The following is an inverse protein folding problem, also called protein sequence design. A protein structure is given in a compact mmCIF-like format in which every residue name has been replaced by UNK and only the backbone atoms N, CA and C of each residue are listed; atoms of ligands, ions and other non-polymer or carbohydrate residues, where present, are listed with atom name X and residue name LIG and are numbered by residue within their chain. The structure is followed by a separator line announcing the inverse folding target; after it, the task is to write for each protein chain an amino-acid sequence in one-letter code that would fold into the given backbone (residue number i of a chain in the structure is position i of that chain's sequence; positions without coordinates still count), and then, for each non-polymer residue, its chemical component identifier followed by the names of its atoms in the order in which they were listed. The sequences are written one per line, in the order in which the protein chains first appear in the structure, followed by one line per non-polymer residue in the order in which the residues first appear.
data_IF_112272999206
#
_entry.id   IF_112272999206
#
_cell.length_a   1.000
_cell.length_b   1.000
_cell.length_c   1.000
_cell.angle_alpha   90.00
_cell.angle_beta   90.00
_cell.angle_gamma   90.00
#
_symmetry.space_group_name_H-M   'P 1'
#
loop_
_entity.id
_entity.type
_entity.pdbx_description
1 polymer ?
#
# COMPACT_ATOMS: atom_id res chain seq x y z
N UNK A 1 -5.43 17.37 2.82
CA UNK A 1 -4.70 16.28 3.83
C UNK A 1 -3.37 16.50 2.79
N UNK A 2 -2.23 15.86 3.63
CA UNK A 2 -0.99 15.24 2.72
C UNK A 2 -0.69 13.83 3.09
N UNK A 3 -0.48 13.09 2.04
CA UNK A 3 0.12 11.74 2.04
C UNK A 3 1.80 12.10 2.94
N UNK A 4 1.96 10.86 3.50
CA UNK A 4 3.13 10.78 4.58
C UNK A 4 4.16 9.79 4.16
N UNK A 5 4.09 9.07 2.70
CA UNK A 5 4.74 8.01 2.47
C UNK A 5 5.51 6.82 3.05
N UNK A 6 6.67 7.58 3.67
CA UNK A 6 7.95 7.02 4.80
C UNK A 6 7.46 7.35 6.11
N UNK A 7 7.18 8.44 6.37
CA UNK A 7 7.36 9.20 7.82
C UNK A 7 5.48 8.54 8.97
N UNK A 8 4.87 8.58 8.07
CA UNK A 8 3.59 8.14 8.61
C UNK A 8 3.95 6.99 9.83
N UNK A 9 4.81 5.85 8.73
CA UNK A 9 4.68 4.36 9.91
C UNK A 9 6.14 4.56 10.39
N UNK A 10 6.93 5.66 10.65
CA UNK A 10 7.98 5.71 11.88
C UNK A 10 7.09 6.70 12.96
N UNK A 11 6.36 7.94 12.29
CA UNK A 11 5.59 8.29 13.56
C UNK A 11 4.82 7.53 14.27
N UNK A 12 4.16 6.65 13.35
CA UNK A 12 2.80 5.56 14.11
C UNK A 12 3.09 4.58 14.92
N UNK A 13 4.52 4.09 14.82
CA UNK A 13 4.93 3.13 15.59
C UNK A 13 6.26 3.50 16.50
N UNK A 14 6.19 5.06 16.28
CA UNK A 14 6.99 5.48 17.68
C UNK A 14 5.97 5.57 18.65
N UNK A 15 4.76 5.82 18.52
CA UNK A 15 3.12 6.09 19.26
C UNK A 15 3.23 5.33 19.88
N UNK A 16 2.98 4.23 18.92
CA UNK A 16 2.68 2.81 19.44
C UNK A 16 3.51 2.16 20.09
N UNK A 17 4.79 2.04 20.23
CA UNK A 17 5.53 1.51 21.07
C UNK A 17 5.49 2.24 22.24
N UNK A 18 5.22 3.51 22.21
CA UNK A 18 5.02 4.50 23.81
C UNK A 18 3.76 4.07 24.43
N UNK A 19 2.83 3.68 23.91
CA UNK A 19 1.39 3.07 24.17
C UNK A 19 1.86 1.50 24.61
N UNK A 20 2.36 0.59 24.33
CA UNK A 20 2.25 -0.35 24.11
C UNK A 20 3.06 -0.52 25.85
N UNK A 21 2.20 -1.48 26.87
CA UNK A 21 2.89 -2.18 27.39
C UNK A 21 4.42 -3.11 27.79
N UNK A 22 4.66 -3.44 26.72
CA UNK A 22 5.82 -4.16 25.91
C UNK A 22 6.57 -3.21 25.35
N UNK A 23 7.11 -2.00 25.27
CA UNK A 23 7.11 -1.04 24.21
C UNK A 23 7.67 -1.88 22.98
N UNK A 24 6.87 -2.61 22.31
CA UNK A 24 7.12 -3.49 21.52
C UNK A 24 7.16 -2.08 19.82
N UNK A 25 7.41 -2.48 18.75
CA UNK A 25 7.15 -2.53 18.03
C UNK A 25 5.66 -3.04 17.19
N UNK A 26 5.37 -1.87 16.21
CA UNK A 26 4.32 -2.46 15.43
C UNK A 26 4.47 -3.66 14.88
N UNK A 27 5.63 -4.30 14.25
CA UNK A 27 5.93 -5.27 13.78
C UNK A 27 6.16 -6.44 14.66
N UNK A 28 6.29 -6.38 16.39
CA UNK A 28 6.17 -7.37 16.96
C UNK A 28 5.38 -7.05 17.18
N UNK A 29 4.15 -6.39 17.53
CA UNK A 29 3.09 -6.50 17.72
C UNK A 29 2.41 -7.39 17.02
N UNK A 30 2.30 -7.00 15.87
CA UNK A 30 1.77 -7.88 14.39
C UNK A 30 2.12 -9.29 14.68
N UNK A 31 3.30 -9.79 14.99
CA UNK A 31 3.82 -10.92 14.60
C UNK A 31 3.55 -11.65 16.25
N UNK A 32 3.39 -10.79 17.24
CA UNK A 32 2.89 -11.78 18.16
C UNK A 32 1.05 -11.83 18.85
N UNK A 33 0.58 -10.83 18.47
CA UNK A 33 -0.93 -10.89 18.48
C UNK A 33 -1.73 -11.05 17.15
N UNK A 34 -1.06 -11.13 16.48
CA UNK A 34 -1.82 -11.56 14.65
C UNK A 34 -1.17 -12.76 13.71
N UNK A 35 -0.10 -12.37 13.64
CA UNK A 35 0.31 -13.28 12.68
C UNK A 35 0.90 -14.51 13.87
N UNK A 36 1.31 -15.06 14.30
CA UNK A 36 0.98 -16.33 15.69
C UNK A 36 0.41 -16.94 15.72
N UNK A 37 -0.87 -16.27 16.38
CA UNK A 37 -2.34 -15.98 17.32
C UNK A 37 -3.20 -16.97 15.96
N UNK A 38 -3.16 -16.46 14.66
CA UNK A 38 -4.05 -16.61 13.67
C UNK A 38 -3.41 -17.55 12.67
N UNK A 39 -2.24 -17.97 12.60
CA UNK A 39 -1.29 -18.11 11.55
C UNK A 39 -1.18 -17.75 10.10
N UNK A 40 -1.31 -16.12 10.30
CA UNK A 40 -0.65 -15.21 8.71
C UNK A 40 0.04 -15.80 8.42
N UNK A 41 0.58 -15.22 6.81
CA UNK A 41 1.76 -15.07 6.18
C UNK A 41 1.87 -13.32 5.88
N UNK A 42 1.53 -12.73 6.82
CA UNK A 42 2.10 -11.40 6.96
C UNK A 42 3.15 -10.94 8.13
N UNK A 43 4.09 -9.97 7.62
CA UNK A 43 5.18 -9.35 8.15
C UNK A 43 5.37 -8.58 8.02
N UNK A 44 5.67 -7.80 9.05
CA UNK A 44 6.51 -6.06 9.39
C UNK A 44 7.91 -6.57 10.12
N UNK A 45 8.79 -6.53 9.16
CA UNK A 45 10.36 -6.95 9.61
C UNK A 45 10.35 -8.72 10.41
N UNK A 46 10.90 -9.24 10.95
CA UNK A 46 11.11 -10.93 11.41
C UNK A 46 11.26 -11.67 10.25
N UNK A 47 11.68 -11.42 9.10
CA UNK A 47 11.09 -12.19 7.91
C UNK A 47 12.22 -13.28 7.97
N UNK A 48 13.04 -13.38 8.53
CA UNK A 48 14.82 -14.21 8.05
C UNK A 48 14.00 -15.84 7.59
N UNK A 49 13.70 -16.10 8.25
CA UNK A 49 13.05 -17.48 8.08
C UNK A 49 12.27 -17.92 6.87
N UNK A 50 11.40 -16.64 6.33
CA UNK A 50 11.16 -16.93 4.96
C UNK A 50 11.08 -16.54 3.94
N UNK A 51 12.86 -16.22 3.94
CA UNK A 51 13.68 -15.32 3.18
C UNK A 51 13.80 -16.29 1.72
N UNK A 52 13.38 -17.52 1.65
CA UNK A 52 13.17 -18.87 0.23
C UNK A 52 12.21 -18.74 -0.38
N UNK A 53 10.69 -18.06 0.56
CA UNK A 53 9.37 -17.63 -0.40
C UNK A 53 9.21 -16.84 -0.13
N UNK A 54 10.33 -15.66 -0.19
CA UNK A 54 9.63 -14.09 -0.57
C UNK A 54 10.02 -14.08 -2.25
N UNK A 55 9.53 -13.75 -2.70
CA UNK A 55 8.92 -13.55 -4.52
C UNK A 55 9.91 -12.30 -4.51
N UNK A 56 10.84 -12.14 -5.48
CA UNK A 56 11.39 -10.95 -5.66
C UNK A 56 10.78 -9.93 -6.36
N UNK A 57 10.85 -9.03 -6.13
CA UNK A 57 10.15 -7.61 -6.92
C UNK A 57 10.98 -7.68 -8.58
N UNK A 58 10.09 -7.69 -9.48
CA UNK A 58 10.83 -7.43 -10.66
C UNK A 58 10.42 -5.41 -10.83
N UNK A 59 11.56 -5.14 -11.96
CA UNK A 59 11.91 -4.10 -11.99
C UNK A 59 10.74 -3.61 -13.24
N UNK A 60 10.29 -2.46 -12.80
CA UNK A 60 9.16 -1.93 -14.39
C UNK A 60 10.00 -1.68 -15.58
N UNK A 61 9.44 -3.00 -16.11
CA UNK A 61 9.59 -3.12 -17.74
C UNK A 61 9.42 -2.23 -18.36
N UNK A 62 10.23 -1.26 -19.01
CA UNK A 62 10.12 -0.22 -19.90
C UNK A 62 8.52 -0.47 -20.91
N UNK A 63 8.32 -2.09 -21.37
CA UNK A 63 7.29 -2.47 -22.46
C UNK A 63 5.72 -2.48 -21.80
N UNK A 64 5.29 -3.05 -20.18
CA UNK A 64 3.96 -2.27 -20.66
C UNK A 64 3.45 -1.47 -19.99
N UNK A 65 4.07 0.08 -19.90
CA UNK A 65 3.77 1.21 -19.71
C UNK A 65 2.85 1.93 -20.75
N UNK A 66 2.94 1.48 -22.32
CA UNK A 66 2.31 2.05 -23.23
C UNK A 66 0.63 1.71 -23.01
N UNK A 67 0.54 0.52 -22.75
CA UNK A 67 -0.77 -0.16 -22.20
C UNK A 67 -1.51 0.38 -21.26
N UNK A 68 -0.58 0.08 -20.06
CA UNK A 68 -1.47 1.11 -18.89
C UNK A 68 -1.44 2.82 -19.51
N UNK A 69 -0.66 3.50 -19.97
CA UNK A 69 -0.85 5.01 -20.17
C UNK A 69 -2.19 4.59 -21.31
N UNK A 70 -2.58 3.23 -22.29
CA UNK A 70 -3.44 3.92 -23.23
C UNK A 70 -5.11 3.68 -22.30
N UNK A 71 -4.58 2.93 -21.11
CA UNK A 71 -5.80 2.44 -19.99
C UNK A 71 -6.44 3.75 -19.00
N UNK A 72 -5.33 4.73 -18.83
CA UNK A 72 -5.44 5.66 -17.79
C UNK A 72 -4.27 6.95 -18.04
N UNK A 73 -4.71 8.19 -18.86
CA UNK A 73 -4.05 9.40 -18.92
C UNK A 73 -3.29 9.75 -17.62
N UNK A 74 -4.01 9.64 -16.47
CA UNK A 74 -3.57 10.43 -15.33
C UNK A 74 -2.68 9.73 -14.19
N UNK A 75 -1.62 8.51 -15.48
CA UNK A 75 -0.84 7.77 -14.55
C UNK A 75 0.72 8.82 -15.10
N UNK A 76 0.20 9.56 -15.61
CA UNK A 76 1.61 10.59 -16.21
C UNK A 76 1.37 12.11 -14.73
N UNK A 77 0.14 11.89 -14.00
CA UNK A 77 0.33 13.37 -12.90
C UNK A 77 1.30 12.24 -11.72
N UNK A 78 1.38 11.15 -11.47
CA UNK A 78 1.62 10.70 -10.48
C UNK A 78 3.18 10.30 -10.67
N UNK A 79 3.66 10.23 -11.99
CA UNK A 79 5.07 10.50 -12.21
C UNK A 79 5.89 11.70 -11.96
N UNK A 80 5.00 12.74 -12.54
CA UNK A 80 5.45 14.47 -11.90
C UNK A 80 5.85 14.57 -10.02
N UNK A 81 4.50 13.45 -9.68
CA UNK A 81 4.53 14.26 -8.16
C UNK A 81 5.70 13.21 -6.82
N UNK A 82 6.84 12.41 -7.57
CA UNK A 82 7.34 11.96 -6.87
C UNK A 82 9.00 12.69 -7.77
N UNK A 83 8.73 13.92 -8.38
CA UNK A 83 9.79 15.05 -8.34
C UNK A 83 9.15 16.15 -7.04
N UNK A 84 10.27 15.55 -5.96
CA UNK A 84 10.52 17.14 -5.36
C UNK A 84 10.84 18.12 -6.05
N UNK A 85 9.67 19.41 -6.84
CA UNK A 85 9.66 20.61 -7.42
C UNK A 85 9.78 21.44 -5.99
N UNK A 86 10.96 21.05 -4.80
CA UNK A 86 12.08 22.18 -3.88
C UNK A 86 13.02 21.16 -3.51
N UNK A 87 14.06 21.67 -4.32
CA UNK A 87 15.28 21.78 -3.29
C UNK A 87 15.17 22.56 -2.26
N UNK A 88 15.66 21.82 -1.05
CA UNK A 88 15.38 23.18 0.05
C UNK A 88 16.85 23.56 0.03
N UNK A 89 16.95 25.42 0.05
CA UNK A 89 17.68 26.38 0.15
C UNK A 89 18.50 25.79 1.27
N UNK A 90 19.22 24.89 1.58
CA UNK A 90 19.94 24.97 3.03
C UNK A 90 20.82 24.50 2.53
N UNK A 91 22.67 24.89 2.84
CA UNK A 91 23.36 24.87 1.64
C UNK A 91 23.96 23.52 2.37
N UNK A 92 24.56 22.49 0.80
CA UNK A 92 25.90 21.93 0.68
C UNK A 92 25.85 21.13 -0.64
N UNK A 93 26.39 21.65 -2.09
CA UNK A 93 26.74 21.05 -2.66
C UNK A 93 27.09 19.68 -2.81
N UNK A 94 27.11 18.67 -2.51
CA UNK A 94 27.76 17.26 -2.55
C UNK A 94 27.12 16.94 -3.93
N UNK A 95 27.99 17.08 -4.69
CA UNK A 95 27.90 16.08 -6.21
C UNK A 95 28.66 15.06 -6.07
N UNK A 96 27.62 13.74 -6.25
CA UNK A 96 28.29 12.58 -6.64
C UNK A 96 29.02 12.47 -7.82
N UNK A 97 30.77 12.06 -7.27
CA UNK A 97 31.63 11.79 -7.94
C UNK A 97 31.51 9.83 -8.63
N UNK A 98 31.04 10.21 -9.86
CA UNK A 98 30.53 9.02 -10.68
C UNK A 98 30.90 9.29 -12.07
N UNK A 99 31.97 8.63 -13.30
CA UNK A 99 32.34 8.88 -14.01
C UNK A 99 31.26 9.19 -15.47
N UNK A 100 31.37 9.99 -15.97
CA UNK A 100 30.44 10.32 -17.42
C UNK A 100 29.70 8.76 -18.07
N UNK A 101 28.54 9.09 -17.99
CA UNK A 101 27.98 8.02 -19.91
C UNK A 101 26.68 7.92 -19.26
N UNK A 102 25.67 9.00 -18.78
CA UNK A 102 24.36 8.09 -18.78
C UNK A 102 23.21 9.64 -19.02
N UNK A 103 22.49 9.57 -19.97
CA UNK A 103 21.41 10.52 -19.99
C UNK A 103 20.52 9.72 -19.54
N UNK A 104 20.29 10.23 -17.93
CA UNK A 104 19.31 9.44 -17.29
C UNK A 104 17.63 10.69 -17.40
N UNK A 105 17.05 9.51 -18.14
CA UNK A 105 15.75 9.68 -18.08
C UNK A 105 15.36 10.45 -16.66
N UNK A 106 14.61 11.61 -16.44
CA UNK A 106 14.56 12.18 -15.44
C UNK A 106 12.83 11.46 -14.63
N UNK A 107 13.43 10.03 -14.26
CA UNK A 107 11.75 8.72 -13.33
C UNK A 107 12.68 9.06 -11.93
N UNK A 108 11.43 9.42 -11.09
CA UNK A 108 11.80 9.81 -9.50
C UNK A 108 12.77 8.64 -8.76
N UNK A 109 13.74 9.12 -8.14
CA UNK A 109 14.24 8.21 -7.37
C UNK A 109 13.36 6.68 -6.79
N UNK A 110 12.30 7.37 -5.80
CA UNK A 110 11.33 6.72 -5.57
C UNK A 110 11.31 5.24 -6.51
N UNK A 111 10.45 5.31 -7.64
CA UNK A 111 10.45 4.24 -8.78
C UNK A 111 11.57 3.46 -9.29
N UNK A 112 13.35 4.16 -9.02
CA UNK A 112 14.16 3.65 -9.44
C UNK A 112 14.76 2.42 -8.60
N UNK A 113 14.46 2.21 -6.92
CA UNK A 113 14.55 1.53 -6.58
C UNK A 113 13.86 1.13 -5.77
N UNK A 114 12.70 0.21 -6.31
CA UNK A 114 12.14 -0.70 -5.67
C UNK A 114 12.62 -2.11 -5.47
N UNK A 115 13.54 -2.01 -6.64
CA UNK A 115 14.75 -3.10 -6.04
C UNK A 115 15.43 -3.26 -4.41
N UNK A 116 15.44 -2.20 -3.61
CA UNK A 116 15.70 -2.15 -2.17
C UNK A 116 15.29 -3.19 -1.53
N UNK A 117 13.97 -2.94 -1.70
CA UNK A 117 13.45 -3.91 -0.66
C UNK A 117 13.08 -5.80 -1.38
N UNK A 118 14.37 -5.69 -2.23
CA UNK A 118 14.74 -7.25 -2.43
C UNK A 118 15.64 -7.79 -1.25
N UNK A 119 16.68 -6.77 -0.85
CA UNK A 119 17.73 -6.81 -0.06
C UNK A 119 16.77 -7.18 1.68
N UNK A 120 17.20 -8.71 2.09
CA UNK A 120 16.66 -9.09 3.74
C UNK A 120 17.35 -8.09 4.44
N UNK A 121 18.09 -7.00 4.06
CA UNK A 121 18.36 -5.97 5.35
C UNK A 121 17.45 -4.80 5.24
N UNK A 122 16.81 -4.90 4.41
CA UNK A 122 15.81 -3.52 4.15
C UNK A 122 15.01 -3.98 4.93
N UNK A 123 14.52 -5.03 4.39
CA UNK A 123 13.45 -6.21 5.38
C UNK A 123 13.73 -6.24 6.57
N UNK A 124 14.51 -6.13 7.28
CA UNK A 124 15.04 -6.65 8.58
C UNK A 124 14.49 -5.08 9.60
N UNK A 125 14.33 -4.07 8.96
CA UNK A 125 13.64 -3.03 9.62
C UNK A 125 12.68 -2.88 10.09
N UNK A 126 11.76 -3.74 9.37
CA UNK A 126 10.18 -3.48 9.67
C UNK A 126 10.00 -2.28 9.72
N UNK A 127 9.94 -1.06 8.90
CA UNK A 127 9.41 0.13 8.46
C UNK A 127 7.62 -0.31 8.31
N UNK A 128 6.93 0.16 9.27
CA UNK A 128 4.82 -0.35 8.90
C UNK A 128 4.90 0.68 7.56
N UNK A 129 5.26 1.53 7.00
CA UNK A 129 4.79 2.73 5.92
C UNK A 129 4.70 1.49 4.30
N UNK A 130 6.12 0.77 4.46
CA UNK A 130 6.77 0.30 3.17
C UNK A 130 7.25 -1.17 3.21
N UNK A 131 7.56 -1.82 4.54
CA UNK A 131 8.47 -2.81 4.37
C UNK A 131 7.57 -3.84 4.40
N UNK A 132 6.46 -3.84 4.30
CA UNK A 132 5.43 -5.30 4.52
C UNK A 132 5.41 -6.25 3.84
N UNK A 133 5.74 -7.84 4.55
CA UNK A 133 6.06 -8.79 3.32
C UNK A 133 4.54 -9.87 3.76
N UNK A 134 3.91 -9.98 2.51
CA UNK A 134 2.77 -10.84 2.83
C UNK A 134 2.69 -11.96 1.25
N UNK A 135 1.71 -12.91 1.99
CA UNK A 135 0.80 -13.55 0.74
C UNK A 135 -0.50 -12.64 0.36
N UNK A 136 -1.17 -12.69 -0.29
CA UNK A 136 -2.53 -11.91 -0.57
C UNK A 136 -3.73 -12.97 0.41
N UNK A 137 -3.46 -14.04 0.39
CA UNK A 137 -4.70 -14.91 1.33
C UNK A 137 -4.15 -14.37 3.01
N UNK A 138 -3.12 -14.53 3.48
CA UNK A 138 -2.65 -13.73 4.64
C UNK A 138 -3.16 -12.76 5.13
N UNK A 139 -2.70 -11.76 4.25
CA UNK A 139 -2.98 -10.37 4.09
C UNK A 139 -4.64 -10.13 3.93
N UNK A 140 -5.48 -10.42 3.06
CA UNK A 140 -6.71 -10.85 3.08
C UNK A 140 -7.52 -11.30 4.37
N UNK A 141 -6.94 -12.62 4.95
CA UNK A 141 -7.57 -13.18 6.21
C UNK A 141 -6.99 -12.26 7.37
N UNK A 142 -6.17 -11.44 7.59
CA UNK A 142 -5.90 -10.62 8.81
C UNK A 142 -7.15 -9.52 8.36
N UNK A 143 -7.28 -8.94 7.29
CA UNK A 143 -8.51 -7.67 6.83
C UNK A 143 -9.79 -8.47 7.16
N UNK A 144 -10.34 -9.74 7.09
CA UNK A 144 -11.35 -10.33 7.26
C UNK A 144 -11.57 -10.06 8.85
N UNK A 145 -10.53 -10.75 9.91
CA UNK A 145 -10.46 -11.15 11.04
C UNK A 145 -10.54 -9.50 11.84
N UNK A 146 -10.30 -8.48 11.17
CA UNK A 146 -10.69 -6.92 11.42
C UNK A 146 -11.37 -6.71 11.18
N UNK A 147 -12.30 -7.42 10.31
CA UNK A 147 -13.68 -6.59 9.79
C UNK A 147 -14.56 -7.27 10.40
N UNK A 148 -14.60 -8.72 11.11
CA UNK A 148 -15.63 -9.61 11.07
C UNK A 148 -15.58 -9.44 12.96
N UNK A 149 -14.78 -8.56 13.64
CA UNK A 149 -14.36 -8.04 15.14
C UNK A 149 -13.83 -8.89 15.91
N UNK A 150 -13.10 -10.29 15.03
CA UNK A 150 -11.87 -10.28 16.10
C UNK A 150 -10.80 -9.70 16.62
N UNK A 151 -10.19 -8.98 15.83
CA UNK A 151 -9.30 -8.07 16.08
C UNK A 151 -9.37 -6.75 17.24
N UNK A 152 -10.54 -6.30 16.76
CA UNK A 152 -10.88 -4.37 17.01
C UNK A 152 -12.30 -5.21 17.14
N UNK A 153 -12.94 -4.13 18.01
CA UNK A 153 -14.52 -4.23 18.70
C UNK A 153 -15.30 -4.04 17.09
N UNK A 154 -16.41 -4.18 17.39
CA UNK A 154 -17.45 -4.27 16.52
C UNK A 154 -17.50 -2.98 16.00
N UNK A 155 -18.50 -2.02 17.39
CA UNK A 155 -18.47 -0.76 17.42
C UNK A 155 -16.80 0.17 17.05
N UNK A 156 -15.76 -0.37 17.50
CA UNK A 156 -14.38 0.34 16.49
C UNK A 156 -14.76 0.40 15.30
N UNK A 157 -14.81 -0.41 14.59
CA UNK A 157 -14.90 -1.12 13.26
C UNK A 157 -16.42 -0.04 12.58
N UNK A 158 -17.60 -0.03 13.16
CA UNK A 158 -18.24 0.97 13.08
C UNK A 158 -17.94 2.40 12.74
N UNK A 159 -17.23 2.63 13.66
CA UNK A 159 -16.49 4.36 13.52
C UNK A 159 -15.46 4.23 12.29
N UNK A 160 -14.91 3.33 11.51
CA UNK A 160 -14.19 3.06 10.01
C UNK A 160 -15.43 3.27 8.65
N UNK A 161 -16.59 2.66 9.25
CA UNK A 161 -17.21 3.06 8.13
C UNK A 161 -17.41 3.98 7.11
N UNK A 162 -16.91 5.27 7.40
CA UNK A 162 -16.69 6.05 6.40
C UNK A 162 -15.10 7.25 6.53
N UNK A 163 -14.99 7.67 5.29
CA UNK A 163 -14.03 8.71 5.49
C UNK A 163 -14.42 9.49 6.61
N UNK A 164 -13.07 10.00 7.35
CA UNK A 164 -12.52 11.34 7.98
C UNK A 164 -12.78 12.69 7.19
N UNK A 165 -11.78 12.28 5.98
CA UNK A 165 -12.37 13.49 4.83
C UNK A 165 -12.87 12.68 3.87
N UNK A 166 -13.51 13.10 3.13
CA UNK A 166 -13.90 12.82 1.78
C UNK A 166 -13.75 13.54 1.01
N UNK A 167 -13.43 13.33 -0.35
CA UNK A 167 -12.74 13.92 -1.45
C UNK A 167 -12.40 14.94 -1.12
N UNK A 168 -10.78 14.91 -0.03
CA UNK A 168 -10.54 15.92 0.01
C UNK A 168 -8.71 16.48 -1.01
N UNK A 169 -8.75 17.12 -1.01
CA UNK A 169 -7.65 17.79 -1.92
C UNK A 169 -6.35 16.99 -1.36
N UNK A 170 -5.57 16.33 -1.71
CA UNK A 170 -3.92 15.26 -1.43
C UNK A 170 -2.94 16.50 -1.77
N UNK A 171 -2.20 17.26 -0.81
CA UNK A 171 -1.33 18.06 -1.66
C UNK A 171 0.10 17.08 -2.04
N UNK A 172 0.09 16.18 -1.19
CA UNK A 172 1.05 15.07 -1.92
C UNK A 172 0.80 14.51 -2.79
N UNK A 173 -0.84 14.24 -2.92
CA UNK A 173 -0.48 13.06 -4.15
C UNK A 173 -1.11 13.83 -5.14
N UNK A 174 -1.59 15.52 -5.32
CA UNK A 174 -2.39 16.37 -6.27
C UNK A 174 -3.08 15.66 -7.22
N UNK A 175 -4.04 15.08 -6.22
CA UNK A 175 -5.63 14.56 -6.39
C UNK A 175 -6.38 14.71 -5.07
N UNK A 176 -7.68 14.59 -5.56
CA UNK A 176 -8.82 14.70 -4.31
C UNK A 176 -8.57 12.76 -3.70
N UNK A 177 -8.93 12.83 -2.71
CA UNK A 177 -8.58 11.50 -1.81
C UNK A 177 -9.41 11.35 -0.68
N UNK A 178 -10.26 10.47 -0.72
CA UNK A 178 -10.86 9.94 0.67
C UNK A 178 -10.03 9.42 2.17
N UNK A 179 -10.20 10.43 2.78
CA UNK A 179 -8.77 8.97 3.88
C UNK A 179 -9.30 9.40 5.38
N UNK A 180 -8.93 8.39 5.72
CA UNK A 180 -9.48 8.25 7.68
C UNK A 180 -8.79 7.37 8.35
N UNK A 181 -8.69 7.55 9.47
CA UNK A 181 -8.21 5.68 10.28
C UNK A 181 -6.62 5.80 10.09
N UNK A 182 -5.85 6.51 9.25
CA UNK A 182 -4.67 5.16 8.66
C UNK A 182 -5.26 4.42 7.31
N UNK A 183 -6.60 4.70 7.17
CA UNK A 183 -6.83 3.62 5.47
C UNK A 183 -7.16 5.21 4.25
N UNK A 184 -7.11 4.51 3.13
CA UNK A 184 -7.80 5.12 2.40
C UNK A 184 -9.35 4.41 1.78
N UNK A 185 -10.32 5.72 1.32
CA UNK A 185 -11.41 5.07 1.20
C UNK A 185 -11.98 5.19 -0.24
N UNK A 186 -12.69 4.38 -1.17
CA UNK A 186 -13.32 5.00 -2.69
C UNK A 186 -14.34 3.69 -2.61
N UNK A 187 -15.11 4.44 -3.60
CA UNK A 187 -17.08 3.49 -3.89
C UNK A 187 -16.19 2.57 -4.68
N UNK A 188 -16.93 1.43 -3.95
CA UNK A 188 -17.32 0.28 -5.03
C UNK A 188 -18.02 0.64 -6.23
N UNK A 189 -18.27 -0.28 -7.44
CA UNK A 189 -19.18 -0.06 -8.43
C UNK A 189 -20.64 -0.78 -7.61
N UNK A 190 -21.31 -1.00 -6.73
CA UNK A 190 -22.70 -1.26 -5.66
C UNK A 190 -22.40 0.34 -5.17
N UNK A 191 -22.26 0.90 -5.26
CA UNK A 191 -22.13 1.93 -4.46
C UNK A 191 -21.50 2.28 -2.74
N UNK A 192 -21.07 1.22 -2.48
CA UNK A 192 -20.95 0.54 -1.07
C UNK A 192 -19.04 1.80 -0.89
N UNK A 193 -18.87 1.64 0.67
CA UNK A 193 -17.59 2.30 1.06
C UNK A 193 -16.70 0.57 0.95
N UNK A 194 -15.42 0.81 -0.19
CA UNK A 194 -14.29 0.32 0.15
C UNK A 194 -13.06 1.13 1.37
N UNK A 195 -12.56 -0.10 2.16
CA UNK A 195 -11.79 0.45 3.19
C UNK A 195 -10.29 -0.01 3.40
N UNK A 196 -9.19 0.55 2.57
CA UNK A 196 -8.38 -0.13 2.74
C UNK A 196 -7.33 0.70 2.51
N UNK A 197 -5.77 0.31 1.29
CA UNK A 197 -4.66 0.84 1.37
C UNK A 197 -4.24 0.27 -0.46
N UNK A 198 -3.80 0.76 -0.93
CA UNK A 198 -3.44 0.95 -2.53
C UNK A 198 -1.71 0.79 -1.86
N UNK A 199 -0.82 -0.19 -2.62
CA UNK A 199 0.33 -0.16 -2.62
C UNK A 199 1.13 0.14 -4.18
N UNK A 200 2.16 0.59 -3.72
CA UNK A 200 3.19 0.79 -5.24
C UNK A 200 3.09 -0.45 -5.81
N UNK A 201 2.92 -0.06 -7.22
CA UNK A 201 2.83 -1.48 -8.16
C UNK A 201 1.48 -2.33 -8.20
N UNK A 202 0.71 -1.63 -8.69
CA UNK A 202 -1.06 -1.89 -7.84
C UNK A 202 -1.33 -2.92 -7.35
N UNK A 203 -0.55 -2.57 -5.96
CA UNK A 203 -0.78 -4.17 -4.94
C UNK A 203 -1.96 -3.48 -4.58
N UNK A 204 -2.77 -4.10 -3.65
CA UNK A 204 -3.84 -3.17 -2.94
C UNK A 204 -4.81 -4.55 -1.95
N UNK A 205 -5.23 -4.07 -0.82
CA UNK A 205 -6.32 -4.75 0.18
C UNK A 205 -7.14 -3.63 0.29
N UNK A 206 -8.58 -4.16 -0.01
CA UNK A 206 -10.20 -2.88 0.20
C UNK A 206 -10.87 -4.30 1.00
N UNK A 207 -11.29 -3.99 1.71
CA UNK A 207 -12.26 -4.71 2.89
C UNK A 207 -13.79 -3.74 2.13
N UNK A 208 -14.70 -4.30 2.09
CA UNK A 208 -16.39 -3.67 1.85
C UNK A 208 -17.19 -4.09 2.96
N UNK A 209 -17.24 -3.87 3.58
CA UNK A 209 -18.38 -4.44 4.79
C UNK A 209 -19.97 -4.57 4.96
N UNK A 210 -20.17 -3.74 4.13
CA UNK A 210 -21.57 -3.91 3.40
C UNK A 210 -22.00 -4.96 2.17
N UNK A 211 -21.12 -5.63 1.65
CA UNK A 211 -20.70 -6.26 0.79
C UNK A 211 -19.93 -7.80 1.15
N UNK A 212 -19.67 -7.83 2.96
CA UNK A 212 -19.06 -8.83 3.47
C UNK A 212 -17.86 -9.65 2.90
N UNK A 213 -17.06 -8.47 1.83
CA UNK A 213 -15.87 -8.80 0.90
C UNK A 213 -14.53 -8.42 1.28
N UNK A 214 -13.93 -8.84 1.08
CA UNK A 214 -12.20 -8.62 1.15
C UNK A 214 -11.43 -9.04 -0.32
N UNK A 215 -11.04 -7.80 -0.61
CA UNK A 215 -10.27 -8.06 -1.84
C UNK A 215 -9.14 -7.68 -1.80
N UNK A 216 -8.32 -8.89 -1.82
CA UNK A 216 -6.39 -8.77 -1.67
C UNK A 216 -5.66 -9.23 -3.09
N UNK A 217 -4.93 -7.95 -3.47
CA UNK A 217 -3.59 -8.25 -5.17
C UNK A 217 -2.84 -8.02 -4.62
N UNK A 218 -1.74 -8.57 -5.05
CA UNK A 218 -0.52 -8.94 -4.49
C UNK A 218 0.13 -9.39 -5.79
N UNK A 219 1.42 -8.75 -6.21
CA UNK A 219 2.10 -9.04 -7.81
C UNK A 219 3.30 -8.78 -7.03
N UNK A 220 4.60 -9.39 -7.71
CA UNK A 220 5.99 -9.50 -7.66
C UNK A 220 6.21 -8.37 -8.80
N UNK A 221 5.29 -8.60 -10.05
CA UNK A 221 5.67 -7.59 -11.32
C UNK A 221 5.04 -6.42 -11.27
N UNK A 222 5.75 -5.48 -10.38
CA UNK A 222 5.54 -3.99 -10.02
C UNK A 222 5.33 -3.68 -11.49
N UNK A 223 3.93 -2.70 -11.45
CA UNK A 223 3.19 -1.93 -12.45
C UNK A 223 3.59 -0.29 -12.49
N UNK A 224 3.39 0.39 -13.16
CA UNK A 224 4.11 1.95 -13.08
C UNK A 224 2.22 2.58 -12.54
N UNK A 225 1.42 1.75 -12.37
CA UNK A 225 -0.01 2.20 -11.94
C UNK A 225 -0.44 1.59 -10.45
N UNK A 226 -1.18 2.36 -9.74
CA UNK A 226 -1.66 2.14 -8.39
C UNK A 226 -3.18 1.79 -8.03
N UNK A 227 -3.27 1.48 -6.92
CA UNK A 227 -4.69 0.47 -7.49
C UNK A 227 -5.79 0.28 -8.56
N UNK A 228 -6.33 1.03 -8.93
CA UNK A 228 -7.75 0.71 -10.03
C UNK A 228 -7.22 1.02 -11.11
N UNK A 229 -5.85 2.32 -11.53
CA UNK A 229 -5.54 2.14 -12.64
C UNK A 229 -4.55 1.41 -13.86
N UNK A 230 -4.65 0.20 -12.84
CA UNK A 230 -4.04 -0.96 -13.49
C UNK A 230 -4.59 -2.03 -14.08
N UNK A 231 -4.83 -2.67 -14.85
CA UNK A 231 -5.43 -3.17 -15.81
C UNK A 231 -6.47 -4.84 -14.89
N UNK A 232 -5.03 -5.17 -14.62
CA UNK A 232 -4.69 -6.33 -13.66
C UNK A 232 -5.90 -6.70 -12.54
N UNK A 233 -6.01 -5.81 -11.80
CA UNK A 233 -6.76 -5.05 -10.33
C UNK A 233 -7.85 -4.92 -11.02
N UNK A 234 -8.23 -3.18 -11.74
CA UNK A 234 -9.42 -3.08 -12.08
C UNK A 234 -9.97 -4.71 -12.76
N UNK A 235 -9.62 -4.93 -13.53
CA UNK A 235 -10.43 -6.19 -14.22
C UNK A 235 -10.95 -7.41 -12.90
N UNK A 236 -9.83 -7.47 -11.97
CA UNK A 236 -10.22 -8.44 -11.19
C UNK A 236 -11.48 -8.09 -10.43
N UNK A 237 -11.30 -6.52 -9.72
CA UNK A 237 -12.13 -5.81 -9.26
C UNK A 237 -13.50 -5.67 -9.39
N UNK A 238 -13.35 -5.34 -11.06
CA UNK A 238 -14.68 -5.18 -11.82
C UNK A 238 -15.76 -6.28 -11.68
N UNK A 239 -14.64 -7.62 -12.14
CA UNK A 239 -15.75 -9.20 -12.07
C UNK A 239 -16.17 -9.67 -11.33
N UNK A 240 -15.25 -9.44 -9.91
CA UNK A 240 -15.86 -9.52 -7.91
C UNK A 240 -16.65 -9.23 -8.19
N UNK A 241 -16.99 -7.82 -8.67
CA UNK A 241 -18.44 -6.95 -7.98
C UNK A 241 -19.11 -7.16 -9.05
N UNK A 242 -19.08 -7.93 -10.53
CA UNK A 242 -19.99 -8.30 -11.35
C UNK A 242 -21.16 -9.53 -10.80
N UNK A 243 -20.18 -10.57 -9.72
CA UNK A 243 -20.52 -11.60 -9.33
C UNK A 243 -21.13 -11.37 -7.89
N UNK A 244 -21.15 -10.20 -6.69
CA UNK A 244 -21.42 -10.23 -5.66
C UNK A 244 -22.53 -9.51 -6.10
N UNK A 245 -23.12 -8.30 -7.42
CA UNK A 245 -23.80 -8.03 -7.92
C UNK A 245 -25.27 -9.43 -8.16
N UNK A 246 -24.60 -9.85 -9.08
CA UNK A 246 -25.58 -10.83 -9.15
C UNK A 246 -25.99 -11.98 -8.19
N UNK A 247 -25.24 -11.74 -7.35
CA UNK A 247 -25.46 -12.70 -6.10
C UNK A 247 -26.71 -12.07 -5.21
N UNK A 248 -26.59 -10.57 -5.32
CA UNK A 248 -27.83 -9.88 -4.38
C UNK A 248 -29.29 -10.07 -5.52
N UNK A 249 -29.00 -10.49 -6.80
CA UNK A 249 -30.50 -10.51 -7.81
C UNK A 249 -30.95 -11.87 -7.47
N UNK A 250 -30.41 -12.66 -7.14
CA UNK A 250 -30.58 -14.00 -7.05
C UNK A 250 -31.01 -14.57 -5.64
#
# INVERSE_FOLDING_TARGET
IAYHPITFGWLIDQVFSRIDSKHRTIGEFLRDEVQQKHNTEVFIGSCADQENKIAKLAPLRRTPGFREFMHDRKIFSVGNLLHPKAQPSTGTKQQPMGDGKGRGSKESIIIQSIEMFNSPLVRAFGQPAVNGVASARGLALVHQKFMDGTLVSQEFFKNLSKPQFEDYFDHTLGEEESKGYGFTYCKSPTGTWQIGHPGVGSQCVRMDPENDLVICYLTNAVKASHGKHSSSYSNLHDKIYEIVAAKKKN
#
